data_IF_495608110212
#
_entry.id   IF_495608110212
#
_cell.length_a   1.000
_cell.length_b   1.000
_cell.length_c   1.000
_cell.angle_alpha   90.00
_cell.angle_beta   90.00
_cell.angle_gamma   90.00
#
_symmetry.space_group_name_H-M   'P 1'
#
loop_
_entity.id
_entity.type
_entity.pdbx_description
1 polymer ?
#
# COMPACT_ATOMS: atom_id res chain seq x y z
N UNK A 1 -18.15 -21.43 -18.05
CA UNK A 1 -19.79 -21.25 -17.48
C UNK A 1 -19.98 -20.08 -17.19
N UNK A 2 -21.44 -19.70 -17.46
CA UNK A 2 -21.68 -17.99 -17.29
C UNK A 2 -21.67 -17.97 -15.76
N UNK A 3 -22.09 -18.71 -14.82
CA UNK A 3 -22.40 -18.02 -13.40
C UNK A 3 -20.56 -18.14 -13.40
N UNK A 4 -19.40 -18.91 -13.14
CA UNK A 4 -18.46 -18.42 -13.03
C UNK A 4 -17.87 -17.47 -13.35
N UNK A 5 -18.03 -16.85 -14.71
CA UNK A 5 -17.74 -15.40 -15.50
C UNK A 5 -18.28 -14.51 -14.76
N UNK A 6 -19.45 -14.64 -13.89
CA UNK A 6 -20.10 -13.36 -13.63
C UNK A 6 -19.64 -12.91 -12.03
N UNK A 7 -18.88 -14.15 -11.66
CA UNK A 7 -18.24 -14.39 -10.00
C UNK A 7 -16.78 -13.84 -10.59
N UNK A 8 -16.17 -13.62 -11.44
CA UNK A 8 -15.34 -13.51 -11.84
C UNK A 8 -15.43 -11.91 -12.19
N UNK A 9 -15.98 -10.99 -12.51
CA UNK A 9 -16.45 -10.07 -12.79
C UNK A 9 -15.40 -8.90 -11.76
N UNK A 10 -15.19 -7.76 -11.48
CA UNK A 10 -14.59 -7.48 -10.72
C UNK A 10 -15.78 -6.24 -10.34
N UNK A 11 -16.09 -6.21 -8.88
CA UNK A 11 -17.14 -5.70 -7.91
C UNK A 11 -16.63 -4.08 -7.95
N UNK A 12 -15.49 -3.57 -8.01
CA UNK A 12 -14.53 -2.38 -6.58
C UNK A 12 -14.30 -1.47 -8.42
N UNK A 13 -14.12 -0.75 -7.70
CA UNK A 13 -13.47 0.33 -8.77
C UNK A 13 -12.78 0.08 -9.49
N UNK A 14 -12.29 0.38 -10.79
CA UNK A 14 -11.28 0.23 -11.54
C UNK A 14 -9.66 1.12 -10.87
N UNK A 15 -8.89 0.67 -11.06
CA UNK A 15 -7.72 0.60 -9.91
C UNK A 15 -7.80 0.92 -8.68
N UNK A 16 -8.58 1.02 -7.73
CA UNK A 16 -9.10 0.45 -6.65
C UNK A 16 -8.01 -1.24 -5.98
N UNK A 17 -7.97 -1.67 -7.07
CA UNK A 17 -6.90 -2.92 -7.05
C UNK A 17 -5.73 -2.88 -8.24
N UNK A 18 -4.42 -3.48 -7.73
CA UNK A 18 -3.29 -3.62 -9.09
C UNK A 18 -4.41 -4.37 -10.01
N UNK A 19 -4.29 -3.52 -11.20
CA UNK A 19 -4.77 -4.54 -12.66
C UNK A 19 -3.59 -5.93 -12.61
N UNK A 20 -3.93 -6.59 -13.01
CA UNK A 20 -2.69 -8.45 -13.37
C UNK A 20 -3.39 -8.09 -14.82
N UNK A 21 -2.57 -8.85 -15.42
CA UNK A 21 -2.52 -9.07 -17.24
C UNK A 21 -1.83 -10.29 -17.21
N UNK A 22 -2.61 -11.06 -17.35
CA UNK A 22 -2.30 -12.79 -17.63
C UNK A 22 -3.25 -13.54 -19.01
N UNK A 23 -2.45 -14.12 -19.74
CA UNK A 23 -3.48 -14.68 -20.92
C UNK A 23 -3.75 -15.93 -20.56
N UNK A 24 -3.56 -16.42 -19.47
CA UNK A 24 -4.02 -18.26 -19.57
C UNK A 24 -5.07 -17.96 -17.85
N UNK A 25 -5.17 -17.03 -17.38
CA UNK A 25 -6.11 -16.87 -16.13
C UNK A 25 -7.05 -17.11 -16.21
N UNK A 26 -8.15 -16.44 -16.70
CA UNK A 26 -9.36 -16.60 -16.92
C UNK A 26 -9.61 -17.91 -17.93
N UNK A 27 -8.93 -18.34 -18.35
CA UNK A 27 -9.06 -19.40 -19.43
C UNK A 27 -8.88 -20.79 -18.30
N UNK A 28 -7.74 -20.41 -17.03
CA UNK A 28 -7.98 -21.62 -16.40
C UNK A 28 -9.55 -22.35 -15.73
N UNK A 29 -10.15 -21.43 -15.51
CA UNK A 29 -11.86 -21.77 -14.91
C UNK A 29 -12.47 -22.60 -16.25
N UNK A 30 -12.05 -22.71 -17.31
CA UNK A 30 -12.17 -23.63 -18.43
C UNK A 30 -12.41 -24.98 -17.52
N UNK A 31 -11.01 -25.15 -17.11
CA UNK A 31 -10.72 -26.88 -17.00
C UNK A 31 -11.55 -27.12 -15.96
N UNK A 32 -12.06 -28.56 -15.72
CA UNK A 32 -13.36 -29.29 -14.83
C UNK A 32 -12.44 -29.24 -13.26
N UNK A 33 -11.14 -29.14 -13.14
CA UNK A 33 -10.37 -29.52 -11.51
C UNK A 33 -10.55 -27.83 -11.31
N UNK A 34 -10.92 -26.97 -11.65
CA UNK A 34 -10.74 -25.33 -11.46
C UNK A 34 -11.88 -25.13 -10.79
N UNK A 35 -12.18 -24.63 -9.46
CA UNK A 35 -13.44 -24.54 -9.11
C UNK A 35 -12.97 -22.95 -8.11
N UNK A 36 -14.24 -22.20 -8.71
CA UNK A 36 -14.24 -20.82 -7.94
C UNK A 36 -14.93 -20.87 -6.87
N UNK A 37 -14.17 -20.88 -5.77
CA UNK A 37 -15.28 -20.60 -4.34
C UNK A 37 -15.11 -19.19 -4.37
N UNK A 38 -16.75 -18.30 -4.29
CA UNK A 38 -17.15 -17.30 -3.85
C UNK A 38 -16.86 -17.38 -1.96
N UNK A 39 -16.47 -16.56 -1.56
CA UNK A 39 -16.67 -16.29 -0.23
C UNK A 39 -17.87 -14.82 0.46
N UNK A 40 -18.37 -14.70 -0.88
CA UNK A 40 -19.10 -13.21 -0.88
C UNK A 40 -18.13 -12.05 0.30
N UNK A 41 -17.43 -12.22 0.31
CA UNK A 41 -16.65 -11.31 0.98
C UNK A 41 -15.89 -11.40 2.33
N UNK A 42 -16.24 -12.61 3.22
CA UNK A 42 -16.63 -13.09 4.07
C UNK A 42 -15.16 -13.73 5.11
N UNK A 43 -14.44 -14.44 3.44
CA UNK A 43 -13.34 -15.27 3.91
C UNK A 43 -13.67 -17.12 3.96
N UNK A 44 -12.47 -17.17 4.36
CA UNK A 44 -12.47 -18.83 4.93
C UNK A 44 -12.19 -18.65 5.96
N UNK A 45 -13.71 -19.45 7.32
CA UNK A 45 -14.37 -19.50 8.13
C UNK A 45 -13.05 -20.05 9.02
N UNK A 46 -13.00 -21.23 8.77
CA UNK A 46 -11.65 -21.85 9.47
C UNK A 46 -10.87 -22.95 9.06
N UNK A 47 -9.47 -22.88 8.91
CA UNK A 47 -8.78 -24.85 8.72
C UNK A 47 -8.83 -26.06 9.48
N UNK A 48 -9.30 -26.76 8.94
CA UNK A 48 -9.36 -28.00 9.06
C UNK A 48 -8.04 -28.87 8.60
N UNK A 49 -8.14 -30.30 10.10
CA UNK A 49 -7.16 -31.30 9.38
C UNK A 49 -7.19 -31.69 7.79
N UNK A 50 -8.14 -31.72 7.41
CA UNK A 50 -8.24 -32.43 6.08
C UNK A 50 -8.91 -30.76 4.71
N UNK A 51 -8.62 -29.60 5.27
CA UNK A 51 -8.99 -29.01 4.81
C UNK A 51 -9.07 -26.93 4.79
N UNK A 52 -10.43 -26.79 4.43
CA UNK A 52 -10.77 -25.85 4.62
C UNK A 52 -12.53 -25.05 4.34
N UNK A 53 -12.88 -23.97 5.29
CA UNK A 53 -14.31 -24.65 5.36
C UNK A 53 -14.73 -22.95 5.25
N UNK A 54 -15.88 -23.24 4.10
CA UNK A 54 -16.52 -21.62 3.30
C UNK A 54 -18.20 -21.73 3.28
N UNK A 55 -18.94 -20.81 3.78
CA UNK A 55 -20.13 -20.92 4.31
C UNK A 55 -20.91 -22.23 4.69
N UNK A 56 -19.97 -22.88 6.05
CA UNK A 56 -20.16 -23.75 6.53
C UNK A 56 -20.15 -25.16 5.60
N UNK A 57 -19.47 -25.31 4.54
CA UNK A 57 -18.86 -26.22 3.90
C UNK A 57 -17.58 -26.36 3.76
N UNK A 58 -17.48 -27.80 4.16
CA UNK A 58 -15.97 -28.45 4.24
C UNK A 58 -15.61 -28.37 2.36
N UNK A 59 -13.98 -28.02 2.24
CA UNK A 59 -13.12 -28.55 1.18
C UNK A 59 -12.00 -28.83 1.38
N UNK A 60 -12.07 -30.82 0.99
CA UNK A 60 -10.77 -31.05 1.28
C UNK A 60 -9.75 -31.12 0.22
N UNK A 61 -8.68 -30.68 0.96
CA UNK A 61 -7.73 -30.40 -0.32
C UNK A 61 -6.35 -30.71 0.48
N UNK A 62 -4.92 -31.10 -0.49
CA UNK A 62 -4.01 -31.72 0.00
C UNK A 62 -2.68 -30.99 0.11
N UNK A 63 -2.99 -29.40 -0.37
CA UNK A 63 -2.09 -28.28 0.28
C UNK A 63 -2.35 -27.08 0.18
N UNK A 64 -2.62 -26.10 0.89
CA UNK A 64 -3.13 -24.65 1.41
C UNK A 64 -1.87 -24.08 0.62
N UNK A 65 -2.27 -22.95 -0.66
CA UNK A 65 -0.97 -22.07 -0.86
C UNK A 65 -1.69 -20.63 -0.30
N UNK A 66 -1.07 -19.72 0.49
CA UNK A 66 -1.61 -18.51 1.29
C UNK A 66 -1.03 -17.14 0.23
N UNK A 67 -1.91 -16.65 -0.13
CA UNK A 67 -2.11 -15.83 -1.29
C UNK A 67 -2.76 -14.28 -0.91
N UNK A 68 -2.85 -13.85 0.39
CA UNK A 68 -3.79 -12.84 0.93
C UNK A 68 -3.15 -11.83 0.73
N UNK A 69 -2.10 -11.75 0.57
CA UNK A 69 -1.00 -10.41 0.19
C UNK A 69 -0.29 -9.46 1.40
N UNK A 70 -0.12 -8.42 1.73
CA UNK A 70 0.50 -8.31 2.23
C UNK A 70 -0.43 -6.60 3.16
N UNK A 71 0.16 -6.75 3.82
CA UNK A 71 -0.45 -5.76 5.35
C UNK A 71 -0.01 -4.41 4.26
N UNK A 72 -0.39 -3.74 3.86
CA UNK A 72 -0.02 -2.47 2.85
C UNK A 72 -0.65 -1.09 3.62
N UNK A 73 -2.13 -1.46 4.34
CA UNK A 73 -2.77 -0.26 4.68
C UNK A 73 -2.47 0.11 6.59
N UNK A 74 -1.62 -0.56 6.67
CA UNK A 74 -1.27 -1.04 8.62
C UNK A 74 -0.01 0.73 8.64
N UNK A 75 -0.17 1.42 10.03
CA UNK A 75 0.57 2.29 10.47
C UNK A 75 1.97 1.86 9.97
N UNK A 76 2.83 3.36 9.78
CA UNK A 76 4.53 2.92 9.93
C UNK A 76 5.05 2.00 11.15
N UNK A 77 4.32 2.50 12.33
CA UNK A 77 4.62 2.20 13.51
C UNK A 77 4.51 0.74 13.85
N UNK A 78 3.53 -0.25 13.42
CA UNK A 78 3.23 -0.89 13.31
C UNK A 78 3.88 -2.01 12.29
N UNK A 79 4.18 -1.59 10.91
CA UNK A 79 5.08 -1.70 10.06
C UNK A 79 6.52 -1.91 10.38
N UNK A 80 7.43 -0.88 11.02
CA UNK A 80 8.86 -0.70 11.12
C UNK A 80 8.69 -1.61 12.59
N UNK A 81 8.23 -1.36 13.81
CA UNK A 81 7.98 -1.76 15.04
C UNK A 81 8.77 -0.89 15.98
N UNK A 82 8.97 0.50 15.27
CA UNK A 82 9.64 1.72 15.94
C UNK A 82 8.29 3.14 15.50
N UNK A 83 8.48 3.98 16.20
CA UNK A 83 7.70 5.22 15.89
C UNK A 83 9.00 6.44 16.18
N UNK A 84 8.74 7.08 14.91
CA UNK A 84 9.72 7.91 14.78
C UNK A 84 9.72 9.31 15.38
N UNK A 85 10.17 9.83 16.32
CA UNK A 85 10.09 11.02 16.94
C UNK A 85 10.77 12.17 15.84
N UNK A 86 10.06 13.28 16.04
CA UNK A 86 10.28 14.46 15.44
C UNK A 86 11.15 15.69 16.37
N UNK A 87 10.65 17.12 15.64
CA UNK A 87 11.10 18.09 17.38
C UNK A 87 10.15 18.27 18.47
N UNK A 88 10.59 18.67 19.47
CA UNK A 88 9.78 18.69 20.77
C UNK A 88 9.10 17.58 21.18
N UNK A 89 9.62 15.95 20.42
CA UNK A 89 9.37 14.96 20.93
C UNK A 89 7.64 14.38 20.43
N UNK A 90 7.64 15.07 19.31
CA UNK A 90 6.43 14.81 18.63
C UNK A 90 6.67 13.15 17.48
N UNK A 91 5.65 12.43 17.88
CA UNK A 91 5.53 11.00 17.27
C UNK A 91 5.03 11.69 15.85
N UNK A 92 5.79 10.43 14.84
CA UNK A 92 5.08 10.18 13.71
C UNK A 92 3.65 10.25 13.50
N UNK A 93 3.31 8.74 14.25
CA UNK A 93 1.97 8.32 14.66
C UNK A 93 0.67 8.88 14.91
N UNK A 94 1.58 10.02 15.87
CA UNK A 94 0.60 11.18 16.64
C UNK A 94 0.29 12.00 15.55
N UNK A 95 1.30 12.62 14.94
CA UNK A 95 1.11 13.70 13.72
C UNK A 95 0.41 13.18 12.75
N UNK A 96 0.17 11.65 12.30
CA UNK A 96 -0.90 11.31 11.39
C UNK A 96 -1.72 10.47 11.91
N UNK A 97 -2.52 11.13 13.09
CA UNK A 97 -3.86 10.20 13.78
C UNK A 97 -4.76 10.46 12.79
N UNK A 98 -4.48 11.88 12.36
CA UNK A 98 -5.99 12.24 11.18
C UNK A 98 -5.84 11.73 10.29
N UNK A 99 -4.92 10.90 9.95
CA UNK A 99 -4.52 11.01 8.20
C UNK A 99 -2.89 11.43 7.97
N UNK A 100 -2.76 10.92 7.41
CA UNK A 100 -0.77 10.54 6.70
C UNK A 100 -0.51 12.43 6.20
N UNK A 101 0.67 13.00 6.43
CA UNK A 101 0.45 14.40 6.23
C UNK A 101 1.68 14.51 5.69
N UNK A 102 2.13 15.12 4.69
CA UNK A 102 3.50 15.14 4.00
C UNK A 102 3.40 16.28 2.67
N UNK A 103 4.46 16.70 2.40
CA UNK A 103 5.06 17.20 1.05
C UNK A 103 5.39 16.49 0.14
N UNK A 104 4.60 15.99 -0.77
CA UNK A 104 5.04 15.18 -1.99
C UNK A 104 4.96 13.31 -1.54
N UNK A 105 4.78 13.58 -0.95
CA UNK A 105 4.93 12.28 -0.02
C UNK A 105 6.28 11.44 0.54
N UNK A 106 7.36 12.79 0.45
CA UNK A 106 8.86 12.55 0.63
C UNK A 106 8.94 13.27 1.97
N UNK A 107 8.64 14.54 2.61
CA UNK A 107 9.15 15.06 2.96
C UNK A 107 7.71 15.42 4.43
N UNK A 108 8.00 15.46 5.92
CA UNK A 108 7.01 15.74 6.76
C UNK A 108 7.28 16.92 7.57
N UNK A 109 6.59 17.87 8.05
CA UNK A 109 6.83 19.45 9.01
C UNK A 109 7.43 18.59 10.21
N UNK A 110 8.06 19.03 11.09
CA UNK A 110 8.58 18.70 12.32
C UNK A 110 9.25 17.92 12.83
N UNK A 111 9.62 16.94 10.77
CA UNK A 111 10.48 16.07 11.04
C UNK A 111 12.37 15.99 10.00
N UNK A 112 12.77 16.92 10.78
CA UNK A 112 13.78 17.33 10.02
C UNK A 112 14.65 16.20 9.92
N UNK A 113 15.46 16.46 8.22
CA UNK A 113 16.08 15.55 7.68
C UNK A 113 15.57 13.95 7.73
N UNK A 114 14.58 14.12 7.65
CA UNK A 114 13.98 12.76 7.52
C UNK A 114 12.76 12.70 5.88
N UNK A 115 12.95 12.11 5.22
CA UNK A 115 12.94 11.34 3.82
C UNK A 115 12.41 10.09 3.78
N UNK A 116 11.16 10.17 3.21
CA UNK A 116 10.10 8.85 3.07
C UNK A 116 10.84 8.17 1.47
N UNK A 117 11.24 7.50 1.23
CA UNK A 117 11.95 6.90 0.20
C UNK A 117 10.61 6.53 -0.68
N UNK A 118 9.52 5.91 -0.24
CA UNK A 118 8.42 5.36 -1.03
C UNK A 118 7.76 6.22 -0.61
N UNK A 119 7.40 7.03 -1.79
CA UNK A 119 6.00 8.23 -1.48
C UNK A 119 5.13 7.57 -1.00
N UNK A 120 4.59 8.48 0.69
CA UNK A 120 4.08 8.34 1.70
C UNK A 120 2.23 8.12 1.27
N UNK A 121 2.16 8.83 -0.09
CA UNK A 121 0.69 9.47 -0.42
C UNK A 121 0.63 9.37 -1.51
N UNK A 122 1.56 8.39 -2.78
CA UNK A 122 1.23 7.83 -3.69
C UNK A 122 0.77 6.62 -3.80
N UNK A 123 -0.64 6.27 -4.27
CA UNK A 123 -1.19 5.34 -4.55
C UNK A 123 -0.95 4.56 -6.41
N UNK A 124 0.48 4.30 -6.39
CA UNK A 124 0.87 4.39 -8.33
C UNK A 124 0.40 2.57 -8.06
N UNK A 125 -0.60 2.38 -8.47
CA UNK A 125 -1.04 0.86 -8.85
C UNK A 125 -0.75 0.13 -10.11
N UNK A 126 -0.10 1.49 -11.25
CA UNK A 126 -0.25 1.31 -12.04
C UNK A 126 1.28 1.25 -12.83
N UNK A 127 2.03 2.66 -12.34
CA UNK A 127 3.71 2.48 -12.59
C UNK A 127 4.29 0.99 -12.08
N UNK A 128 5.81 1.71 -12.76
CA UNK A 128 6.49 0.89 -11.95
C UNK A 128 7.25 1.34 -10.84
N UNK A 129 7.04 0.66 -9.31
CA UNK A 129 7.72 1.31 -8.40
C UNK A 129 9.24 1.33 -8.09
N UNK A 130 10.17 0.77 -9.02
CA UNK A 130 11.65 1.10 -9.25
C UNK A 130 11.80 2.23 -9.64
N UNK A 131 11.19 2.75 -10.42
CA UNK A 131 11.07 4.24 -11.17
C UNK A 131 10.64 5.32 -10.65
N UNK A 132 9.81 5.26 -9.65
CA UNK A 132 9.43 6.07 -8.79
C UNK A 132 9.96 5.98 -7.57
N UNK A 133 10.92 5.17 -7.43
CA UNK A 133 11.99 5.22 -6.27
C UNK A 133 12.96 6.13 -6.45
N UNK A 134 13.59 5.76 -8.15
CA UNK A 134 14.51 6.39 -8.62
C UNK A 134 14.43 8.07 -8.66
N UNK A 135 13.06 8.54 -8.69
CA UNK A 135 12.56 10.04 -8.95
C UNK A 135 12.53 10.59 -7.63
N UNK A 136 11.86 9.51 -6.71
CA UNK A 136 11.97 10.41 -4.95
C UNK A 136 13.62 9.86 -4.73
N UNK A 137 14.82 9.50 -5.31
CA UNK A 137 15.86 8.91 -4.87
C UNK A 137 16.64 10.72 -5.56
N UNK A 138 16.39 11.01 -6.53
CA UNK A 138 16.71 12.44 -7.30
C UNK A 138 16.63 13.61 -6.51
N UNK A 139 15.36 13.80 -6.41
CA UNK A 139 14.35 14.66 -5.34
C UNK A 139 15.58 14.65 -3.92
N UNK A 140 15.64 13.76 -3.08
CA UNK A 140 16.28 13.49 -2.02
C UNK A 140 17.40 14.09 -2.17
N UNK A 141 18.15 13.47 -3.27
CA UNK A 141 20.28 14.02 -3.27
C UNK A 141 19.93 15.52 -3.86
N UNK A 142 19.36 15.78 -4.41
CA UNK A 142 19.31 17.12 -4.97
C UNK A 142 19.12 18.54 -3.83
N UNK A 143 18.07 17.83 -2.77
CA UNK A 143 17.85 18.48 -1.47
C UNK A 143 18.78 18.59 -0.46
N UNK A 144 19.73 17.40 -0.42
CA UNK A 144 20.95 17.02 0.17
C UNK A 144 21.59 17.90 0.07
N UNK A 145 22.34 17.70 -1.10
CA UNK A 145 22.60 18.35 -1.94
C UNK A 145 23.29 20.09 -1.69
N UNK A 146 21.58 20.76 -2.05
CA UNK A 146 21.59 22.12 -1.92
C UNK A 146 21.72 22.58 -0.61
N UNK A 147 21.56 22.00 0.12
CA UNK A 147 20.94 22.04 2.21
C UNK A 147 22.65 22.15 1.92
N UNK A 148 23.61 20.93 1.94
CA UNK A 148 25.31 21.18 2.41
C UNK A 148 25.80 22.27 1.59
N UNK A 149 25.30 22.33 0.17
CA UNK A 149 26.10 23.60 -0.69
C UNK A 149 25.95 24.90 -0.14
N UNK A 150 24.64 24.89 0.55
CA UNK A 150 24.54 26.03 1.29
C UNK A 150 24.52 26.39 3.13
N UNK A 151 25.60 25.65 3.27
CA UNK A 151 26.46 25.73 4.32
C UNK A 151 24.72 25.31 5.96
N UNK A 152 24.28 24.96 5.01
CA UNK A 152 23.13 24.27 6.23
C UNK A 152 23.42 22.71 6.41
N UNK A 153 22.74 22.62 8.25
CA UNK A 153 22.95 20.86 8.41
C UNK A 153 22.06 20.55 8.37
N UNK A 154 20.81 21.09 8.27
CA UNK A 154 19.40 20.73 8.64
C UNK A 154 18.08 21.53 7.42
N UNK A 155 17.26 20.44 7.25
CA UNK A 155 16.50 20.61 5.50
C UNK A 155 15.05 20.18 6.74
N UNK A 156 13.78 21.06 6.27
CA UNK A 156 12.85 20.73 7.02
C UNK A 156 11.29 21.45 6.08
N UNK A 157 10.37 21.18 5.61
CA UNK A 157 9.50 21.40 5.25
C UNK A 157 8.37 22.08 6.38
N UNK A 158 8.51 23.37 5.07
CA UNK A 158 7.52 24.29 6.20
C UNK A 158 5.82 23.97 6.42
N UNK A 159 5.20 24.15 7.49
CA UNK A 159 4.19 23.60 7.56
C UNK A 159 2.59 23.96 6.60
N UNK A 160 3.06 25.44 5.82
CA UNK A 160 2.41 25.48 5.50
C UNK A 160 2.35 25.18 3.41
N UNK A 161 3.91 24.99 3.39
CA UNK A 161 3.86 23.89 2.09
C UNK A 161 3.14 22.76 2.06
N UNK A 162 3.07 22.29 3.37
CA UNK A 162 2.05 20.97 4.03
C UNK A 162 1.13 20.78 3.49
N UNK A 163 0.68 21.85 3.72
CA UNK A 163 -1.12 21.72 4.21
C UNK A 163 -1.02 22.73 3.05
N UNK A 164 -0.68 23.00 1.90
CA UNK A 164 -1.21 23.85 0.75
C UNK A 164 -1.18 22.29 -0.07
N UNK A 165 -0.28 21.56 -0.38
CA UNK A 165 0.16 20.11 -0.71
C UNK A 165 -1.45 19.44 -0.62
N UNK A 166 -1.49 19.18 0.49
CA UNK A 166 -2.55 18.20 0.89
C UNK A 166 -4.39 19.34 0.63
N UNK A 167 -4.37 20.13 0.76
CA UNK A 167 -5.29 20.95 0.24
C UNK A 167 -5.13 20.36 -1.13
N UNK A 168 -4.13 20.55 -2.36
CA UNK A 168 -4.28 20.19 -3.67
C UNK A 168 -4.40 18.81 -3.78
N UNK A 169 -4.45 17.63 -3.00
CA UNK A 169 -5.03 16.20 -3.11
C UNK A 169 -6.75 16.49 -2.70
N UNK A 170 -7.04 16.83 -2.35
CA UNK A 170 -8.12 17.01 -1.31
C UNK A 170 -9.23 17.50 -2.52
N UNK A 171 -9.27 17.84 -3.92
CA UNK A 171 -9.80 18.64 -5.03
C UNK A 171 -10.03 17.34 -5.76
#
# INVERSE_FOLDING_TARGET
NKETAEKLKAWYRQLCKRPCFHDAYLQSFNNPNTHLIDTDGKGVERITEKGLVVAGKEYEVDCIIYASGFEVGTSYQRRSGFDTIGKDGVKLSDYWAEGMRSLHGIHVHGFPNMFIVHPAQGANLISNVPHNLVDSAKTISTIVSHTLQSGHSTNEVTKQAEDDWLALLST
#
